data_IF_740359103240
#
_entry.id   IF_740359103240
#
_cell.length_a   1.000
_cell.length_b   1.000
_cell.length_c   1.000
_cell.angle_alpha   90.00
_cell.angle_beta   90.00
_cell.angle_gamma   90.00
#
_symmetry.space_group_name_H-M   'P 1'
#
loop_
_entity.id
_entity.type
_entity.pdbx_description
1 polymer ?
#
# COMPACT_ATOMS: atom_id res chain seq x y z
N UNK A 1 -17.88 9.62 -40.35
CA UNK A 1 -17.04 10.25 -39.00
C UNK A 1 -16.76 8.54 -38.83
N UNK A 2 -14.82 8.25 -38.55
CA UNK A 2 -14.21 7.33 -39.04
C UNK A 2 -13.84 6.94 -37.65
N UNK A 3 -14.60 6.16 -36.11
CA UNK A 3 -13.95 5.65 -35.02
C UNK A 3 -12.76 5.00 -35.12
N UNK A 4 -12.00 6.19 -34.61
CA UNK A 4 -10.33 4.46 -34.54
C UNK A 4 -10.71 4.72 -32.88
N UNK A 5 -10.78 3.27 -32.50
CA UNK A 5 -10.60 2.80 -31.48
C UNK A 5 -9.19 2.22 -31.68
N UNK A 6 -8.47 2.73 -30.21
CA UNK A 6 -7.07 2.47 -29.81
C UNK A 6 -6.72 1.79 -29.20
N UNK A 7 -6.41 0.35 -29.21
CA UNK A 7 -6.74 -0.62 -28.49
C UNK A 7 -5.21 -0.55 -28.43
N UNK A 8 -4.55 -0.39 -26.67
CA UNK A 8 -3.38 -0.07 -26.38
C UNK A 8 -3.10 -1.44 -25.35
N UNK A 9 -2.82 -2.83 -25.91
CA UNK A 9 -2.61 -3.59 -25.44
C UNK A 9 -0.84 -3.79 -24.74
N UNK A 10 -0.50 -2.75 -23.82
CA UNK A 10 1.24 -2.99 -23.55
C UNK A 10 1.29 -3.89 -22.20
N UNK A 11 1.42 -5.55 -23.05
CA UNK A 11 1.70 -6.73 -21.62
C UNK A 11 3.45 -5.97 -21.27
N UNK A 12 3.45 -5.45 -20.20
CA UNK A 12 4.67 -5.60 -19.47
C UNK A 12 5.16 -6.24 -18.87
N UNK A 13 5.46 -7.82 -19.21
CA UNK A 13 5.70 -8.36 -18.03
C UNK A 13 7.05 -8.42 -17.23
N UNK A 14 7.53 -7.31 -16.54
CA UNK A 14 8.66 -6.97 -15.60
C UNK A 14 8.83 -8.18 -15.08
N UNK A 15 9.61 -9.49 -14.86
CA UNK A 15 10.05 -10.07 -14.06
C UNK A 15 10.79 -9.05 -12.86
N UNK A 16 9.69 -9.10 -11.77
CA UNK A 16 10.65 -8.52 -10.85
C UNK A 16 11.07 -9.64 -10.03
N UNK A 17 12.29 -10.11 -9.77
CA UNK A 17 13.00 -10.37 -8.91
C UNK A 17 12.57 -10.91 -7.30
N UNK A 18 12.17 -11.55 -7.24
CA UNK A 18 11.84 -11.47 -5.63
C UNK A 18 12.68 -11.99 -4.76
N UNK A 19 13.69 -10.11 -4.44
CA UNK A 19 14.16 -10.77 -3.35
C UNK A 19 13.70 -10.48 -2.01
N UNK A 20 13.83 -12.08 -1.63
CA UNK A 20 13.16 -12.17 0.12
C UNK A 20 14.33 -11.71 0.49
N UNK A 21 13.97 -10.48 1.24
CA UNK A 21 15.43 -10.38 2.47
C UNK A 21 15.06 -11.24 3.86
N UNK A 22 15.70 -12.11 4.08
CA UNK A 22 16.13 -12.67 5.30
C UNK A 22 16.23 -11.42 5.91
N UNK A 23 15.36 -12.32 7.16
CA UNK A 23 15.02 -11.35 8.45
C UNK A 23 16.46 -11.49 9.28
N UNK A 24 16.57 -10.40 9.75
CA UNK A 24 17.51 -9.77 10.69
C UNK A 24 17.50 -8.74 11.68
N UNK A 25 16.98 -8.07 12.42
CA UNK A 25 16.64 -7.17 13.49
C UNK A 25 15.46 -6.95 13.02
N UNK A 26 14.64 -7.11 14.22
CA UNK A 26 13.45 -5.97 14.68
C UNK A 26 13.87 -4.74 14.68
N UNK A 27 14.31 -4.20 13.99
CA UNK A 27 14.62 -2.33 13.50
C UNK A 27 12.79 -2.40 13.94
N UNK A 28 11.95 -1.57 15.18
CA UNK A 28 10.18 -1.09 14.98
C UNK A 28 10.64 -0.17 14.20
N UNK A 29 9.94 -0.69 13.34
CA UNK A 29 9.83 0.53 11.74
C UNK A 29 9.05 1.47 12.43
N UNK A 30 9.06 2.81 12.44
CA UNK A 30 8.44 3.84 12.53
C UNK A 30 7.06 3.93 12.13
N UNK A 31 6.03 3.58 12.54
CA UNK A 31 4.76 4.05 11.71
C UNK A 31 3.90 4.99 12.15
N UNK A 32 4.53 6.24 11.25
CA UNK A 32 4.26 7.97 11.56
C UNK A 32 3.00 7.86 11.65
N UNK A 33 1.99 7.04 11.11
CA UNK A 33 0.48 7.26 10.89
C UNK A 33 -0.07 5.85 11.68
N UNK A 34 0.50 5.23 12.13
CA UNK A 34 -0.43 4.11 12.64
C UNK A 34 -0.53 2.96 11.66
N UNK A 35 -0.09 2.91 10.58
CA UNK A 35 -0.10 1.72 9.39
C UNK A 35 0.55 0.96 9.50
N UNK A 36 0.96 -0.29 8.73
CA UNK A 36 2.09 -1.25 8.81
C UNK A 36 3.04 -0.64 7.64
N UNK A 37 4.42 -0.90 7.69
CA UNK A 37 5.10 0.22 7.26
C UNK A 37 5.95 -1.44 6.64
N UNK A 38 6.50 -1.20 5.12
CA UNK A 38 7.08 -2.33 4.50
C UNK A 38 8.33 -1.60 3.42
N UNK A 39 9.60 -2.27 3.89
CA UNK A 39 10.99 -1.79 2.52
C UNK A 39 10.26 -1.88 1.59
N UNK A 40 11.02 -0.67 0.89
CA UNK A 40 10.87 -0.77 -0.57
C UNK A 40 11.78 -0.14 -1.64
N UNK A 41 12.79 -0.92 -1.52
CA UNK A 41 14.03 -0.32 -2.06
C UNK A 41 14.57 0.75 -1.56
N UNK A 42 15.33 1.91 -1.91
CA UNK A 42 15.90 2.93 -1.06
C UNK A 42 14.88 3.39 -0.52
N UNK A 43 13.65 3.21 -0.43
CA UNK A 43 12.35 3.94 0.11
C UNK A 43 11.39 2.90 0.97
N UNK A 44 11.02 3.09 2.05
CA UNK A 44 9.63 2.93 2.56
C UNK A 44 8.53 3.19 2.10
N UNK A 45 7.73 2.40 2.39
CA UNK A 45 5.89 2.81 2.17
C UNK A 45 4.70 2.32 3.88
N UNK A 46 4.10 3.20 3.65
CA UNK A 46 3.18 3.04 5.21
C UNK A 46 2.04 2.79 4.14
N UNK A 47 0.75 1.92 5.00
CA UNK A 47 -0.34 2.04 4.55
C UNK A 47 -0.95 1.33 5.65
N UNK A 48 -2.45 2.42 5.97
CA UNK A 48 -3.37 1.83 6.79
C UNK A 48 -4.50 1.73 6.09
N UNK A 49 -5.49 0.82 6.68
CA UNK A 49 -6.93 0.74 6.09
C UNK A 49 -7.86 1.30 7.75
N UNK A 50 -8.88 2.19 6.98
CA UNK A 50 -9.57 2.57 8.07
C UNK A 50 -10.67 3.10 7.14
N UNK A 51 -11.69 2.67 8.34
CA UNK A 51 -13.00 3.21 8.22
C UNK A 51 -13.75 3.09 5.88
N UNK A 52 -12.72 1.85 5.49
CA UNK A 52 -12.73 1.54 3.81
C UNK A 52 -12.17 2.18 3.06
N UNK A 53 -11.10 3.32 3.81
CA UNK A 53 -9.90 4.09 2.94
C UNK A 53 -8.86 3.42 2.96
N UNK A 54 -8.20 2.92 1.93
CA UNK A 54 -6.38 3.18 2.31
C UNK A 54 -5.94 4.26 2.12
N UNK A 55 -5.20 4.49 3.22
CA UNK A 55 -4.25 5.61 3.26
C UNK A 55 -2.94 4.86 2.63
N UNK A 56 -1.88 5.65 1.94
CA UNK A 56 -0.31 4.76 1.72
C UNK A 56 0.52 6.24 1.80
N UNK A 57 1.65 5.94 1.90
CA UNK A 57 2.48 7.06 2.60
C UNK A 57 4.11 6.45 2.12
N UNK A 58 4.67 7.41 1.37
CA UNK A 58 6.16 7.26 0.97
C UNK A 58 7.26 7.85 1.71
N UNK A 59 7.69 6.94 2.36
CA UNK A 59 8.61 7.33 3.23
C UNK A 59 10.10 7.20 2.70
N UNK A 60 11.03 8.20 3.43
CA UNK A 60 12.53 8.20 3.03
C UNK A 60 13.33 6.54 4.16
N UNK A 61 14.77 6.60 3.42
CA UNK A 61 15.19 5.48 4.08
C UNK A 61 15.63 5.54 5.10
N UNK A 62 15.30 5.87 5.99
CA UNK A 62 15.45 6.80 7.71
C UNK A 62 13.73 6.65 8.52
N UNK A 63 12.93 6.27 7.27
CA UNK A 63 11.15 6.10 7.73
C UNK A 63 10.82 7.77 8.10
N UNK A 64 11.59 8.48 7.58
CA UNK A 64 10.95 9.70 7.46
C UNK A 64 10.10 10.26 6.09
N UNK A 65 8.52 10.34 7.23
CA UNK A 65 7.54 10.78 6.05
C UNK A 65 7.73 11.65 4.72
N UNK A 66 7.73 11.63 3.75
CA UNK A 66 8.16 12.49 2.21
C UNK A 66 6.51 13.29 1.86
N UNK A 67 6.75 14.60 0.92
CA UNK A 67 5.76 15.46 0.86
C UNK A 67 5.56 14.76 -0.87
N UNK A 68 4.11 14.54 -0.85
CA UNK A 68 3.64 13.91 -2.14
C UNK A 68 3.51 14.61 -3.66
N UNK A 69 4.21 16.05 -3.23
CA UNK A 69 4.98 16.98 -4.43
C UNK A 69 5.93 15.97 -4.94
N UNK A 70 5.23 16.22 -6.89
CA UNK A 70 6.34 15.30 -7.55
C UNK A 70 6.26 13.47 -7.71
N UNK A 71 5.70 13.56 -6.54
CA UNK A 71 5.45 11.50 -6.02
C UNK A 71 4.18 11.38 -7.15
N UNK A 72 4.15 10.35 -7.99
CA UNK A 72 3.24 9.57 -8.44
C UNK A 72 2.16 7.79 -7.70
N UNK A 73 1.61 7.66 -7.18
CA UNK A 73 1.02 6.77 -6.50
C UNK A 73 0.14 5.89 -7.22
N UNK A 74 0.28 4.32 -7.80
CA UNK A 74 -0.89 3.59 -7.58
C UNK A 74 -0.57 2.32 -7.10
N UNK A 75 -1.70 1.20 -7.22
CA UNK A 75 -2.17 0.45 -6.57
C UNK A 75 -2.81 -0.73 -7.22
N UNK A 76 -2.39 -1.84 -7.07
CA UNK A 76 -2.58 -3.11 -7.75
C UNK A 76 -3.93 -3.86 -6.43
N UNK A 77 -4.94 -3.80 -5.88
CA UNK A 77 -5.80 -4.24 -5.23
C UNK A 77 -6.58 -5.74 -5.93
N UNK A 78 -6.09 -6.40 -5.05
CA UNK A 78 -7.14 -7.88 -4.92
C UNK A 78 -8.23 -8.22 -4.13
N UNK A 79 -9.40 -8.28 -4.53
CA UNK A 79 -10.49 -8.50 -3.58
C UNK A 79 -10.89 -9.96 -3.74
N UNK A 80 -11.47 -10.38 -2.42
CA UNK A 80 -11.07 -11.67 -1.88
C UNK A 80 -11.75 -13.02 -2.58
N UNK A 81 -12.40 -12.43 -3.77
CA UNK A 81 -12.71 -13.58 -4.85
C UNK A 81 -11.09 -13.43 -5.97
N UNK A 82 -10.71 -12.87 -5.65
CA UNK A 82 -9.00 -13.20 -6.31
C UNK A 82 -8.71 -12.06 -7.64
N UNK A 83 -10.29 -11.24 -7.99
CA UNK A 83 -10.02 -10.54 -9.23
C UNK A 83 -8.77 -9.07 -8.55
N UNK A 84 -8.64 -8.50 -9.58
CA UNK A 84 -7.67 -7.41 -9.43
C UNK A 84 -7.91 -6.08 -10.07
N UNK A 85 -7.46 -5.33 -9.64
CA UNK A 85 -8.11 -3.86 -10.36
C UNK A 85 -6.76 -2.68 -10.07
N UNK A 86 -5.94 -1.97 -10.95
CA UNK A 86 -4.87 -0.86 -10.96
C UNK A 86 -5.94 0.27 -10.56
N UNK A 87 -5.47 0.96 -9.87
CA UNK A 87 -5.89 2.23 -9.11
C UNK A 87 -4.68 3.16 -9.22
N UNK A 88 -5.22 4.67 -9.28
CA UNK A 88 -4.33 5.61 -9.10
C UNK A 88 -4.73 5.78 -7.78
N UNK A 89 -4.20 6.11 -7.11
CA UNK A 89 -4.08 6.90 -5.40
C UNK A 89 -4.00 8.50 -5.49
N UNK A 90 -5.21 8.93 -5.00
CA UNK A 90 -4.96 10.25 -4.89
C UNK A 90 -4.45 11.30 -3.91
N UNK A 91 -3.58 12.33 -4.19
CA UNK A 91 -2.95 12.93 -3.15
C UNK A 91 -3.83 13.25 -2.60
N UNK A 92 -3.77 13.50 -0.37
CA UNK A 92 -4.31 13.67 0.32
C UNK A 92 -3.27 14.60 1.19
N UNK A 93 -3.76 16.14 1.87
CA UNK A 93 -3.27 16.60 2.18
C UNK A 93 -1.51 16.75 1.65
N UNK A 94 -0.12 17.07 2.24
CA UNK A 94 0.92 17.48 1.92
C UNK A 94 1.87 16.02 1.71
N UNK A 95 1.77 14.81 2.38
CA UNK A 95 2.17 13.85 2.06
C UNK A 95 1.15 12.65 1.64
N UNK A 96 0.10 12.27 2.49
CA UNK A 96 -0.39 11.27 2.01
C UNK A 96 -1.27 10.81 -0.24
N UNK A 97 -1.97 9.72 0.24
CA UNK A 97 -2.06 9.19 -0.74
C UNK A 97 -3.27 8.29 -0.26
N UNK A 98 -4.93 8.77 -1.04
CA UNK A 98 -6.15 7.75 -0.93
C UNK A 98 -6.89 7.16 -2.52
N UNK A 99 -7.29 5.94 -1.65
CA UNK A 99 -8.32 5.20 -2.35
C UNK A 99 -9.29 4.68 -1.53
N UNK A 100 -10.66 5.08 -1.60
CA UNK A 100 -12.29 4.76 -1.42
C UNK A 100 -12.02 3.40 -2.02
N UNK A 101 -11.94 2.44 -0.91
CA UNK A 101 -12.71 0.64 -0.90
C UNK A 101 -13.98 1.07 -1.15
N UNK A 102 -14.72 0.36 -1.88
CA UNK A 102 -16.22 -0.42 -1.83
C UNK A 102 -16.19 -1.44 -0.73
N UNK A 103 -17.22 -0.56 0.25
CA UNK A 103 -17.73 -1.56 1.21
C UNK A 103 -18.41 -2.16 1.45
N UNK A 104 -19.06 -2.69 -0.08
CA UNK A 104 -19.74 -3.91 -0.09
C UNK A 104 -18.83 -5.23 -0.75
N UNK A 105 -17.97 -4.46 -1.09
CA UNK A 105 -16.48 -5.84 -1.20
C UNK A 105 -15.92 -6.27 -0.03
N UNK A 106 -15.18 -7.11 0.05
CA UNK A 106 -13.72 -7.98 0.68
C UNK A 106 -12.82 -8.13 -0.03
N UNK A 107 -11.34 -7.72 0.77
CA UNK A 107 -10.04 -7.17 -0.61
C UNK A 107 -8.70 -8.20 0.22
N UNK A 108 -8.65 -8.71 -0.11
CA UNK A 108 -7.10 -9.76 0.36
C UNK A 108 -5.83 -8.83 0.47
N UNK A 109 -5.47 -8.17 -0.44
CA UNK A 109 -4.19 -7.17 -0.48
C UNK A 109 -3.82 -6.17 -1.84
N UNK A 110 -3.38 -5.30 -1.48
CA UNK A 110 -2.86 -4.11 -2.07
C UNK A 110 -1.46 -3.85 -2.56
N UNK A 111 -0.86 -4.44 -3.44
CA UNK A 111 0.25 -3.57 -4.00
C UNK A 111 0.59 -2.08 -4.21
N UNK A 112 0.84 -1.35 -3.82
CA UNK A 112 1.38 -0.01 -3.63
C UNK A 112 2.88 0.63 -4.40
N UNK A 113 2.43 0.96 -5.37
CA UNK A 113 3.78 1.30 -6.26
C UNK A 113 3.84 2.69 -6.10
N UNK A 114 4.43 3.93 -5.58
CA UNK A 114 4.98 5.02 -5.76
C UNK A 114 6.17 5.92 -6.65
N UNK A 115 6.17 6.06 -7.87
CA UNK A 115 7.36 7.26 -8.47
C UNK A 115 7.77 8.48 -8.01
N UNK A 116 8.86 8.41 -7.25
CA UNK A 116 9.52 9.52 -7.15
C UNK A 116 10.87 10.14 -7.50
N UNK A 117 11.02 11.30 -8.04
CA UNK A 117 12.64 11.67 -9.44
C UNK A 117 12.67 10.55 -10.21
N UNK A 118 11.95 9.82 -10.57
CA UNK A 118 12.12 8.75 -11.51
C UNK A 118 12.14 7.52 -10.95
N UNK A 119 12.65 6.77 -9.58
CA UNK A 119 12.65 6.15 -9.05
C UNK A 119 11.66 5.40 -8.49
N UNK A 120 11.39 4.31 -8.49
CA UNK A 120 10.38 3.49 -8.27
C UNK A 120 10.54 2.74 -6.69
N UNK A 121 9.08 2.96 -6.11
CA UNK A 121 9.41 1.93 -4.90
C UNK A 121 7.77 1.44 -4.76
N UNK A 122 7.67 -0.16 -4.34
CA UNK A 122 6.59 -1.15 -4.27
C UNK A 122 6.50 -1.86 -3.22
N UNK A 123 4.99 -2.40 -2.68
CA UNK A 123 5.24 -3.13 -1.74
C UNK A 123 3.86 -3.73 -1.29
N UNK A 124 3.94 -5.18 -1.56
CA UNK A 124 2.18 -5.73 -0.85
C UNK A 124 1.89 -5.46 0.72
N UNK A 125 0.98 -5.48 0.94
CA UNK A 125 0.13 -5.44 2.14
C UNK A 125 -0.83 -6.32 1.73
N UNK A 126 -0.94 -6.38 3.35
CA UNK A 126 -2.55 -7.65 3.51
C UNK A 126 -3.54 -6.41 4.07
N UNK A 127 -4.73 -6.31 3.42
CA UNK A 127 -5.82 -5.80 3.11
C UNK A 127 -7.23 -6.55 4.27
N UNK A 128 -6.77 -7.61 4.65
CA UNK A 128 -7.63 -8.35 5.08
C UNK A 128 -7.71 -7.45 6.89
N UNK A 129 -8.83 -7.67 7.71
CA UNK A 129 -9.08 -6.98 8.96
C UNK A 129 -8.54 -7.72 9.86
N UNK A 130 -7.13 -7.55 10.65
CA UNK A 130 -6.82 -7.92 11.84
C UNK A 130 -7.87 -8.19 12.75
N UNK A 131 -7.80 -9.73 13.26
CA UNK A 131 -8.97 -9.18 14.32
C UNK A 131 -8.76 -8.59 15.47
N UNK A 132 -9.14 -7.68 16.03
CA UNK A 132 -9.19 -7.08 17.14
C UNK A 132 -9.03 -8.17 18.21
N UNK A 133 -7.89 -7.93 18.82
CA UNK A 133 -7.70 -8.84 20.06
C UNK A 133 -8.72 -8.53 20.95
N UNK A 134 -9.60 -9.77 21.23
CA UNK A 134 -10.79 -9.92 22.08
C UNK A 134 -9.47 -9.65 23.31
N UNK A 135 -10.74 -7.89 24.03
CA UNK A 135 -10.41 -7.60 25.02
C UNK A 135 -9.96 -8.76 26.09
N UNK A 136 -8.94 -9.30 26.11
CA UNK A 136 -8.53 -10.76 27.43
C UNK A 136 -8.79 -9.84 28.85
N UNK A 137 -10.56 -10.14 29.36
CA UNK A 137 -11.03 -9.80 30.38
C UNK A 137 -10.14 -10.52 31.45
N UNK A 138 -9.10 -9.74 32.02
CA UNK A 138 -8.20 -10.51 33.35
C UNK A 138 -9.14 -10.05 34.37
N UNK A 139 -10.08 -11.07 34.50
CA UNK A 139 -10.81 -10.86 36.20
C UNK A 139 -9.71 -10.63 37.15
N UNK A 140 -8.92 -9.99 37.76
CA UNK A 140 -8.16 -9.97 39.05
C UNK A 140 -9.31 -10.67 40.39
N UNK A 141 -9.73 -11.82 40.13
CA UNK A 141 -9.60 -12.39 41.44
C UNK A 141 -8.66 -12.26 42.81
N UNK A 142 -8.39 -11.42 43.80
CA UNK A 142 -8.06 -11.67 44.90
C UNK A 142 -8.52 -11.35 45.89
#
# INVERSE_FOLDING_TARGET
>A
MKKITILMAMMLIASFATFAQHGNGDHKHGSPHGGTVKSAGDFHIEVSVKDGMVMAYLLDGKEKVMKNTGVTGTAVIQTADGQTSNITLIPNGNEGFMYTLDKAKKYNKAIVTFTSGGKTASASFDLTEKPKPAADGHDHHH
#
